data_IF_599065165263
#
_entry.id   IF_599065165263
#
_cell.length_a   1.000
_cell.length_b   1.000
_cell.length_c   1.000
_cell.angle_alpha   90.00
_cell.angle_beta   90.00
_cell.angle_gamma   90.00
#
_symmetry.space_group_name_H-M   'P 1'
#
loop_
_entity.id
_entity.type
_entity.pdbx_description
1 polymer ?
#
# COMPACT_ATOMS: atom_id res chain seq x y z
N UNK A 1 12.80 -19.52 3.43
CA UNK A 1 12.75 -19.43 4.93
C UNK A 1 11.33 -19.12 5.02
N UNK A 2 10.16 -18.55 4.43
CA UNK A 2 8.94 -18.28 4.35
C UNK A 2 8.17 -19.13 4.56
N UNK A 3 7.90 -19.93 3.10
CA UNK A 3 7.82 -21.05 2.93
C UNK A 3 8.14 -22.55 4.15
N UNK A 4 8.68 -22.37 4.26
CA UNK A 4 9.14 -23.79 5.39
C UNK A 4 8.63 -23.50 6.99
N UNK A 5 9.11 -21.96 7.18
CA UNK A 5 8.15 -21.71 8.53
C UNK A 5 6.95 -20.75 8.63
N UNK A 6 5.68 -20.59 7.68
CA UNK A 6 4.40 -20.42 7.35
C UNK A 6 3.81 -21.08 6.55
N UNK A 7 3.95 -22.29 6.90
CA UNK A 7 4.03 -23.13 5.10
C UNK A 7 1.90 -22.65 4.80
N UNK A 8 1.29 -22.92 5.69
CA UNK A 8 0.00 -22.56 5.65
C UNK A 8 -0.59 -21.38 5.02
N UNK A 9 0.03 -20.16 5.62
CA UNK A 9 -0.17 -18.94 5.00
C UNK A 9 1.34 -18.04 4.74
N UNK A 10 2.08 -18.65 3.85
CA UNK A 10 3.07 -17.79 2.90
C UNK A 10 3.69 -16.85 2.97
N UNK A 11 4.00 -15.29 2.89
CA UNK A 11 3.58 -14.38 2.65
C UNK A 11 5.09 -13.69 1.79
N UNK A 12 4.70 -12.58 0.87
CA UNK A 12 5.76 -12.05 0.16
C UNK A 12 7.11 -10.99 0.93
N UNK A 13 7.87 -11.60 1.49
CA UNK A 13 8.68 -10.12 2.28
C UNK A 13 8.96 -9.07 1.55
N UNK A 14 8.85 -7.92 2.83
CA UNK A 14 9.50 -6.64 2.58
C UNK A 14 10.51 -6.55 2.41
N UNK A 15 11.72 -5.78 1.76
CA UNK A 15 13.07 -6.31 1.73
C UNK A 15 13.77 -5.05 1.75
N UNK A 16 13.76 -4.15 2.91
CA UNK A 16 13.92 -2.25 3.24
C UNK A 16 15.56 -2.03 2.92
N UNK A 17 16.66 -3.05 3.66
CA UNK A 17 17.89 -3.04 3.53
C UNK A 17 18.22 -3.00 1.79
N UNK A 18 17.61 -3.60 0.51
CA UNK A 18 18.02 -3.16 -0.84
C UNK A 18 17.88 -2.72 -1.15
N UNK A 19 17.09 -1.40 -0.52
CA UNK A 19 17.13 0.09 -1.02
C UNK A 19 16.01 1.14 -0.60
N UNK A 20 15.83 2.22 -0.91
CA UNK A 20 14.89 3.34 -0.41
C UNK A 20 13.29 2.82 -0.74
N UNK A 21 13.66 2.13 -2.18
CA UNK A 21 11.80 1.75 -2.76
C UNK A 21 11.35 0.41 -2.61
N UNK A 22 12.01 -0.15 -1.18
CA UNK A 22 11.40 -0.93 -0.55
C UNK A 22 10.99 -0.72 0.82
N UNK A 23 10.83 0.70 1.17
CA UNK A 23 10.66 1.24 2.41
C UNK A 23 9.14 1.16 2.62
N UNK A 24 8.70 0.87 3.47
CA UNK A 24 7.45 1.05 4.19
C UNK A 24 6.67 1.99 3.03
N UNK A 25 6.85 3.25 2.96
CA UNK A 25 6.11 3.64 2.38
C UNK A 25 6.01 4.34 0.81
N UNK A 26 7.68 4.39 0.53
CA UNK A 26 7.93 4.32 -0.82
C UNK A 26 7.86 3.17 -1.54
N UNK A 27 7.27 1.71 -0.88
CA UNK A 27 6.82 0.86 -2.02
C UNK A 27 5.59 0.77 -2.15
N UNK A 28 4.50 1.78 -1.78
CA UNK A 28 3.40 1.60 -2.25
C UNK A 28 3.28 2.50 -3.08
N UNK A 29 3.98 4.00 -3.01
CA UNK A 29 3.47 5.05 -3.33
C UNK A 29 2.98 5.12 -4.84
N UNK A 30 3.99 4.05 -5.96
CA UNK A 30 3.89 4.60 -7.23
C UNK A 30 2.20 4.47 -7.99
N UNK A 31 1.71 5.81 -8.84
CA UNK A 31 0.79 6.01 -9.41
C UNK A 31 -0.21 6.73 -8.79
N UNK A 32 0.50 7.28 -7.22
CA UNK A 32 -0.40 8.22 -6.63
C UNK A 32 -0.21 9.85 -7.12
N UNK A 33 -1.72 10.61 -7.38
CA UNK A 33 -1.10 11.70 -7.44
C UNK A 33 -0.61 12.86 -6.86
N UNK A 34 0.34 13.51 -7.45
CA UNK A 34 0.94 14.68 -6.64
C UNK A 34 2.02 13.72 -5.88
N UNK A 35 2.15 13.13 -6.01
CA UNK A 35 3.76 12.07 -4.74
C UNK A 35 4.65 12.07 -5.85
N UNK A 36 5.68 12.29 -5.40
CA UNK A 36 7.36 12.53 -5.90
C UNK A 36 8.11 11.50 -4.88
N UNK A 37 9.20 10.71 -5.65
CA UNK A 37 10.35 9.94 -4.92
C UNK A 37 11.75 11.12 -5.33
N UNK A 38 12.07 11.22 -4.07
CA UNK A 38 13.51 11.99 -4.11
C UNK A 38 14.18 11.72 -3.31
N UNK A 39 15.50 11.07 -3.39
CA UNK A 39 16.47 10.74 -2.05
C UNK A 39 16.11 9.86 -1.56
N UNK A 40 15.30 8.97 -1.53
CA UNK A 40 14.37 7.61 -1.21
C UNK A 40 13.25 7.67 -0.39
N UNK A 41 12.56 9.04 0.03
CA UNK A 41 11.85 9.77 0.35
C UNK A 41 10.57 10.06 -0.64
N UNK A 42 9.49 9.69 -0.26
CA UNK A 42 7.97 10.41 -0.88
C UNK A 42 7.66 11.54 -0.44
N UNK A 43 7.54 12.66 -1.41
CA UNK A 43 6.93 13.99 -0.46
C UNK A 43 5.93 13.94 -1.46
N UNK A 44 4.90 15.22 -1.19
CA UNK A 44 3.88 16.03 -1.51
C UNK A 44 4.36 17.42 -3.01
N UNK A 45 4.15 16.85 -4.09
CA UNK A 45 4.58 18.02 -4.64
C UNK A 45 3.19 18.96 -4.86
N UNK A 46 3.30 19.92 -4.21
CA UNK A 46 1.64 20.94 -4.20
C UNK A 46 1.82 21.59 -5.34
N UNK A 47 2.33 21.30 -6.46
CA UNK A 47 3.08 22.29 -7.58
C UNK A 47 2.53 21.55 -8.85
N UNK A 48 2.16 20.45 -8.56
CA UNK A 48 1.79 18.89 -9.26
C UNK A 48 0.17 19.36 -10.10
N UNK A 49 -0.24 18.86 -11.13
CA UNK A 49 -1.10 19.82 -12.24
C UNK A 49 -1.75 18.86 -11.95
N UNK A 50 -3.41 19.73 -11.16
CA UNK A 50 -4.90 19.18 -10.63
C UNK A 50 -5.54 17.26 -11.78
N UNK A 51 -4.69 17.92 -12.94
CA UNK A 51 -5.02 17.36 -14.29
C UNK A 51 -4.59 15.13 -13.52
N UNK A 52 -3.27 15.39 -12.56
CA UNK A 52 -2.57 14.07 -12.19
C UNK A 52 -4.32 13.57 -10.89
N UNK A 53 -5.03 14.09 -10.60
CA UNK A 53 -5.92 13.64 -9.34
C UNK A 53 -6.86 13.27 -10.64
N UNK A 54 -7.03 14.17 -11.61
CA UNK A 54 -8.62 13.64 -11.94
C UNK A 54 -7.99 12.62 -12.87
N UNK A 55 -6.67 11.81 -13.69
CA UNK A 55 -6.53 10.66 -14.02
C UNK A 55 -6.58 9.50 -13.37
N UNK A 56 -6.11 9.92 -11.64
CA UNK A 56 -6.26 9.33 -10.93
C UNK A 56 -7.63 8.21 -10.58
N UNK A 57 -8.15 9.66 -10.75
CA UNK A 57 -9.44 9.08 -9.80
C UNK A 57 -10.56 8.22 -11.53
N UNK A 58 -10.09 8.32 -12.57
CA UNK A 58 -10.22 7.85 -14.14
C UNK A 58 -10.64 6.38 -13.50
N UNK A 59 -9.11 6.15 -13.41
CA UNK A 59 -8.65 4.79 -13.04
C UNK A 59 -8.61 4.34 -12.12
N UNK A 60 -9.54 5.11 -10.82
CA UNK A 60 -10.50 4.18 -9.72
C UNK A 60 -11.60 3.91 -10.38
N UNK A 61 -12.32 4.95 -10.93
CA UNK A 61 -14.05 4.68 -10.98
C UNK A 61 -13.79 3.76 -12.18
N UNK A 62 -13.04 3.73 -13.24
CA UNK A 62 -12.70 1.97 -14.46
C UNK A 62 -12.60 1.03 -13.71
N UNK A 63 -12.13 1.21 -12.55
CA UNK A 63 -11.44 -0.22 -11.62
C UNK A 63 -10.27 -0.82 -12.59
N UNK A 64 -9.53 0.11 -13.20
CA UNK A 64 -8.63 0.33 -14.02
C UNK A 64 -6.80 -0.45 -12.75
N UNK A 65 -7.29 -2.26 -12.70
CA UNK A 65 -6.36 -2.77 -11.58
C UNK A 65 -5.24 -2.74 -11.56
N UNK A 66 -4.53 -2.41 -13.05
CA UNK A 66 -3.37 -2.52 -13.88
C UNK A 66 -2.26 -1.30 -13.55
N UNK A 67 -3.27 -0.29 -13.14
CA UNK A 67 -2.89 1.25 -12.71
C UNK A 67 -2.22 0.76 -11.25
N UNK A 68 -2.70 0.13 -10.50
CA UNK A 68 -2.30 0.03 -9.04
C UNK A 68 -1.02 -0.96 -9.29
N UNK A 69 -0.26 -1.59 -9.93
CA UNK A 69 0.34 -2.55 -9.90
C UNK A 69 1.66 -1.83 -9.15
N UNK A 70 2.43 -3.15 -8.38
CA UNK A 70 3.38 -2.63 -7.57
C UNK A 70 4.81 -3.05 -8.34
N UNK A 71 5.72 -2.56 -8.82
CA UNK A 71 6.24 -2.85 -10.14
C UNK A 71 7.77 -3.57 -9.33
N UNK A 72 8.42 -4.50 -10.17
CA UNK A 72 9.35 -5.33 -9.80
C UNK A 72 10.68 -4.56 -8.94
N UNK A 73 10.60 -3.35 -9.21
CA UNK A 73 11.64 -2.08 -8.77
C UNK A 73 11.65 -1.43 -7.30
N UNK A 74 10.22 -2.12 -7.11
CA UNK A 74 9.33 -1.78 -5.98
C UNK A 74 9.08 -2.89 -4.88
N UNK A 75 8.64 -3.92 -5.28
CA UNK A 75 8.63 -5.25 -4.54
C UNK A 75 9.05 -6.18 -5.45
N UNK A 76 10.64 -6.44 -5.81
CA UNK A 76 10.92 -7.62 -6.42
C UNK A 76 10.48 -8.78 -5.34
N UNK A 77 10.03 -8.94 -3.70
CA UNK A 77 9.43 -9.56 -3.30
C UNK A 77 8.36 -10.31 -3.26
N UNK A 78 6.99 -9.66 -3.85
CA UNK A 78 5.84 -10.51 -4.38
C UNK A 78 6.13 -11.07 -5.67
N UNK A 79 7.18 -10.97 -6.69
CA UNK A 79 7.34 -11.24 -8.10
C UNK A 79 8.00 -12.98 -7.84
N UNK A 80 9.24 -12.40 -6.96
CA UNK A 80 10.17 -14.26 -6.38
C UNK A 80 9.28 -15.02 -5.52
N UNK A 81 8.12 -14.72 -5.07
CA UNK A 81 7.06 -15.15 -4.41
C UNK A 81 6.33 -16.01 -5.26
N UNK A 82 5.44 -15.15 -5.94
CA UNK A 82 4.89 -15.92 -7.22
C UNK A 82 5.46 -16.97 -8.15
N UNK A 83 7.33 -16.55 -7.99
CA UNK A 83 7.70 -17.64 -8.82
C UNK A 83 7.95 -19.03 -7.94
N UNK A 84 8.42 -18.97 -6.76
CA UNK A 84 8.17 -20.18 -6.05
C UNK A 84 6.63 -20.61 -5.84
N UNK A 85 5.38 -20.17 -5.85
CA UNK A 85 4.11 -20.64 -5.83
C UNK A 85 4.43 -21.65 -7.04
N UNK A 86 4.16 -20.88 -8.25
CA UNK A 86 4.14 -21.79 -9.31
C UNK A 86 5.27 -22.79 -9.35
N UNK A 87 6.12 -23.22 -8.81
CA UNK A 87 7.08 -23.99 -8.35
C UNK A 87 7.06 -25.05 -7.21
N UNK A 88 5.58 -25.50 -7.09
CA UNK A 88 4.66 -26.14 -5.97
C UNK A 88 4.78 -25.25 -4.54
N UNK A 89 5.30 -23.69 -3.86
CA UNK A 89 4.96 -23.59 -2.69
C UNK A 89 3.74 -23.07 -2.60
N UNK A 90 2.82 -22.99 -3.34
CA UNK A 90 1.01 -23.40 -3.03
C UNK A 90 0.73 -24.78 -2.10
N UNK A 91 1.26 -25.58 -2.89
CA UNK A 91 0.69 -26.74 -2.15
C UNK A 91 1.20 -26.76 -0.63
N UNK A 92 0.05 -26.82 -0.06
CA UNK A 92 -0.26 -27.09 1.84
C UNK A 92 -0.70 -26.02 2.08
N UNK A 93 -0.94 -24.82 1.06
CA UNK A 93 -1.12 -23.12 1.66
C UNK A 93 -2.44 -23.27 1.93
N UNK A 94 -3.06 -23.09 2.96
CA UNK A 94 -4.68 -22.59 3.11
C UNK A 94 -5.10 -20.98 2.32
N UNK A 95 -3.65 -20.15 2.78
CA UNK A 95 -4.02 -18.91 2.14
C UNK A 95 -2.36 -18.10 1.56
N UNK A 96 -3.09 -17.39 1.09
CA UNK A 96 -1.72 -15.79 0.29
C UNK A 96 -1.76 -15.01 1.05
N UNK A 97 -0.60 -14.53 1.66
CA UNK A 97 -0.66 -13.75 2.35
C UNK A 97 -0.31 -12.06 2.07
N UNK A 98 -0.35 -11.31 1.59
CA UNK A 98 -0.46 -9.92 0.81
C UNK A 98 -0.01 -8.92 1.94
N UNK A 99 0.03 -7.70 2.12
CA UNK A 99 0.29 -6.69 3.05
C UNK A 99 0.29 -4.70 1.86
N UNK A 100 -0.01 -4.19 2.82
CA UNK A 100 0.16 -2.51 2.38
C UNK A 100 0.43 -1.69 3.95
N UNK A 101 0.83 -0.71 3.64
CA UNK A 101 1.22 0.35 4.78
C UNK A 101 -0.05 0.63 4.97
N UNK A 102 -0.48 1.23 5.85
CA UNK A 102 -2.09 1.48 6.18
C UNK A 102 -1.85 3.33 6.08
N UNK A 103 -2.97 4.05 5.90
CA UNK A 103 -3.83 4.77 5.09
C UNK A 103 -3.17 6.55 6.10
N UNK A 104 -3.11 6.08 7.34
CA UNK A 104 -2.62 7.20 8.42
C UNK A 104 -0.89 7.10 8.52
N UNK A 105 -0.44 6.15 8.57
CA UNK A 105 1.16 5.52 8.13
C UNK A 105 1.58 6.11 6.92
N UNK A 106 0.81 5.88 6.46
CA UNK A 106 1.39 6.43 4.72
C UNK A 106 0.89 8.29 4.73
N UNK A 107 0.09 8.64 4.67
CA UNK A 107 -0.02 10.19 4.96
C UNK A 107 0.79 11.22 5.94
N UNK A 108 0.64 10.33 7.54
CA UNK A 108 1.50 10.85 8.08
C UNK A 108 3.09 10.87 8.13
N UNK A 109 3.66 9.76 6.98
CA UNK A 109 4.98 9.88 6.78
C UNK A 109 5.73 11.17 5.66
N UNK A 110 4.25 11.46 4.40
CA UNK A 110 4.40 12.32 3.57
C UNK A 110 4.15 13.64 4.10
N UNK A 111 5.24 14.59 3.44
CA UNK A 111 4.74 15.86 3.98
C UNK A 111 5.31 16.63 2.45
N UNK A 112 4.78 17.82 2.49
CA UNK A 112 5.03 18.93 0.97
C UNK A 112 6.69 19.46 2.11
N UNK A 113 6.79 20.66 0.80
CA UNK A 113 8.29 21.34 1.09
C UNK A 113 8.03 22.46 2.33
N UNK A 114 6.89 22.42 3.12
CA UNK A 114 6.96 23.55 4.17
C UNK A 114 6.65 22.09 5.85
N UNK A 115 7.03 20.70 4.94
CA UNK A 115 6.97 19.61 5.91
C UNK A 115 5.59 19.62 6.90
N UNK A 116 4.35 20.41 5.98
CA UNK A 116 3.07 19.81 6.25
C UNK A 116 2.63 18.31 5.83
N UNK A 117 2.37 17.52 6.71
CA UNK A 117 2.13 15.83 6.97
C UNK A 117 0.61 16.09 5.88
N UNK A 118 0.47 15.45 4.70
CA UNK A 118 -0.66 15.18 4.09
C UNK A 118 -1.57 14.44 4.29
N UNK A 119 -1.74 13.74 5.92
CA UNK A 119 -2.19 14.06 7.03
C UNK A 119 -3.94 14.55 6.90
N UNK A 120 -3.14 16.16 6.41
CA UNK A 120 -3.74 17.39 6.83
C UNK A 120 -4.33 17.87 5.51
N UNK A 121 -4.06 16.94 4.34
CA UNK A 121 -4.70 17.17 3.15
C UNK A 121 -5.92 16.53 2.80
N UNK A 122 -7.27 16.77 3.16
CA UNK A 122 -8.79 15.75 3.07
C UNK A 122 -8.28 14.95 1.36
N UNK A 123 -8.15 15.70 0.48
CA UNK A 123 -8.70 15.15 -1.07
C UNK A 123 -7.27 14.38 -1.11
N UNK A 124 -6.11 14.46 -0.25
CA UNK A 124 -4.76 13.70 -0.82
C UNK A 124 -5.04 12.52 -0.04
N UNK A 125 -6.04 13.12 1.23
CA UNK A 125 -6.01 11.66 2.39
C UNK A 125 -6.92 10.77 1.63
N UNK A 126 -8.00 11.15 0.95
CA UNK A 126 -9.21 10.33 0.26
C UNK A 126 -8.06 9.77 -1.01
N UNK A 127 -7.12 10.43 -1.57
CA UNK A 127 -6.52 9.66 -2.61
C UNK A 127 -6.16 8.31 -2.45
N UNK A 128 -5.15 9.05 -1.17
CA UNK A 128 -4.20 7.92 -0.44
C UNK A 128 -5.36 6.60 0.01
N UNK A 129 -6.40 6.88 0.83
CA UNK A 129 -7.64 5.35 0.66
C UNK A 129 -7.65 4.56 -0.36
N UNK A 130 -8.01 5.30 -1.50
CA UNK A 130 -8.19 4.32 -2.33
C UNK A 130 -7.18 4.03 -3.64
N UNK A 131 -5.69 4.82 -3.44
CA UNK A 131 -4.83 4.26 -3.83
C UNK A 131 -4.55 3.01 -3.33
N UNK A 132 -4.73 2.97 -2.42
CA UNK A 132 -4.26 2.01 -0.97
C UNK A 132 -4.93 0.35 -1.12
N UNK A 133 -6.58 0.96 -1.43
CA UNK A 133 -7.09 -0.07 -1.84
C UNK A 133 -6.94 -0.84 -3.18
N UNK A 134 -7.03 0.03 -4.24
CA UNK A 134 -6.32 -0.57 -5.42
C UNK A 134 -5.02 -1.31 -5.42
N UNK A 135 -3.93 -0.82 -4.55
CA UNK A 135 -2.99 -1.81 -4.25
C UNK A 135 -3.14 -3.23 -3.47
N UNK A 136 -4.03 -3.36 -2.41
CA UNK A 136 -4.30 -4.66 -2.39
C UNK A 136 -4.99 -5.21 -3.03
N UNK A 137 -6.63 -4.39 -3.90
CA UNK A 137 -6.85 -5.22 -5.08
C UNK A 137 -5.89 -6.26 -6.04
N UNK A 138 -5.11 -5.18 -6.47
CA UNK A 138 -3.99 -5.60 -7.49
C UNK A 138 -3.41 -7.06 -6.99
N UNK A 139 -2.98 -6.85 -5.45
CA UNK A 139 -2.32 -8.13 -5.28
C UNK A 139 -3.44 -9.22 -5.12
N UNK A 140 -4.15 -9.21 -4.32
CA UNK A 140 -5.43 -10.67 -4.19
C UNK A 140 -5.58 -10.51 -5.79
N UNK A 141 -6.03 -9.58 -7.31
CA UNK A 141 -6.33 -10.50 -8.14
C UNK A 141 -4.19 -11.29 -8.99
N UNK A 142 -3.20 -10.33 -8.71
CA UNK A 142 -1.66 -11.24 -8.97
C UNK A 142 -1.85 -12.21 -8.31
N UNK A 143 -2.26 -12.91 -7.24
CA UNK A 143 -1.88 -14.21 -6.70
C UNK A 143 -3.44 -14.86 -7.05
N UNK A 144 -4.10 -14.78 -7.44
CA UNK A 144 -5.79 -15.43 -8.11
C UNK A 144 -5.20 -16.57 -8.95
N UNK A 145 -4.15 -16.41 -9.63
CA UNK A 145 -3.83 -18.07 -10.38
C UNK A 145 -3.26 -19.20 -9.75
N UNK A 146 -3.30 -18.91 -8.15
CA UNK A 146 -2.94 -20.24 -7.26
C UNK A 146 -4.06 -20.74 -6.91
N UNK A 147 -5.25 -20.14 -6.80
CA UNK A 147 -6.68 -20.70 -6.56
C UNK A 147 -6.67 -20.55 -4.98
N UNK A 148 -6.52 -20.02 -4.26
CA UNK A 148 -6.45 -19.71 -2.73
C UNK A 148 -6.90 -18.48 -2.42
N UNK A 149 -7.46 -18.08 -0.85
CA UNK A 149 -7.63 -17.41 -0.61
C UNK A 149 -6.48 -16.18 0.05
N UNK A 150 -6.48 -15.14 -0.88
CA UNK A 150 -5.78 -14.45 -0.49
C UNK A 150 -5.97 -13.16 1.07
N UNK A 151 -5.15 -13.24 2.10
CA UNK A 151 -5.10 -12.23 3.38
C UNK A 151 -4.09 -10.93 2.72
N UNK A 152 -4.01 -9.82 3.08
CA UNK A 152 -4.10 -8.66 2.83
C UNK A 152 -3.57 -8.07 4.53
N UNK A 153 -2.51 -8.17 5.17
CA UNK A 153 -2.99 -7.53 5.98
C UNK A 153 -2.24 -5.68 6.22
N UNK A 154 -3.39 -5.32 6.78
CA UNK A 154 -3.14 -3.24 6.85
C UNK A 154 -2.02 -3.25 8.32
N UNK A 155 -1.06 -2.58 7.30
CA UNK A 155 0.19 -2.28 8.34
C UNK A 155 -0.20 -0.68 8.87
N UNK A 156 -0.57 -0.35 9.78
CA UNK A 156 -0.94 0.84 10.43
C UNK A 156 -0.04 1.25 12.30
N UNK A 157 1.11 1.30 11.80
CA UNK A 157 2.02 1.20 12.95
C UNK A 157 1.48 2.77 13.55
N UNK A 158 1.12 4.27 12.74
CA UNK A 158 0.36 5.30 13.58
C UNK A 158 -0.68 4.93 14.70
N UNK A 159 -1.35 4.43 14.18
CA UNK A 159 -2.96 3.78 15.42
C UNK A 159 -2.09 3.59 16.72
N UNK A 160 -1.08 3.07 16.96
CA UNK A 160 -0.16 3.09 18.10
C UNK A 160 0.20 4.33 18.70
N UNK A 161 0.08 5.06 18.20
CA UNK A 161 -0.28 6.51 18.60
C UNK A 161 -1.78 6.94 19.27
N UNK A 162 -2.49 6.46 19.21
CA UNK A 162 -3.98 7.02 19.27
C UNK A 162 -4.23 7.52 20.43
N UNK A 163 -4.89 8.10 20.95
CA UNK A 163 -5.22 8.67 22.10
C UNK A 163 -4.28 9.59 22.91
N UNK A 164 -3.03 9.90 21.84
CA UNK A 164 -1.84 10.65 22.45
C UNK A 164 -2.56 11.92 22.27
N UNK A 165 -2.11 13.19 22.70
CA UNK A 165 -1.47 14.35 22.09
C UNK A 165 -1.18 14.60 20.73
N UNK A 166 -0.63 14.08 20.41
CA UNK A 166 0.01 14.28 19.28
C UNK A 166 -0.58 13.77 17.63
N UNK A 167 -1.60 12.70 17.99
CA UNK A 167 -2.71 12.18 17.38
C UNK A 167 -3.35 12.76 17.44
N UNK A 168 -3.88 13.90 15.93
CA UNK A 168 -5.01 14.59 15.46
C UNK A 168 -6.36 13.58 15.14
N UNK A 169 -5.90 12.42 14.81
CA UNK A 169 -6.76 11.47 14.19
C UNK A 169 -8.03 10.95 15.40
N UNK A 170 -9.05 11.29 14.68
CA UNK A 170 -10.57 10.91 16.28
C UNK A 170 -10.71 9.39 15.84
N UNK A 171 -11.80 8.64 16.27
CA UNK A 171 -11.88 7.71 16.57
C UNK A 171 -12.68 7.17 16.12
N UNK A 172 -13.89 8.05 15.42
CA UNK A 172 -14.37 8.14 13.93
C UNK A 172 -14.34 8.30 12.90
N UNK A 173 -13.05 9.26 12.52
CA UNK A 173 -12.51 9.27 11.66
C UNK A 173 -11.60 7.86 11.45
N UNK A 174 -10.77 7.60 12.24
CA UNK A 174 -10.13 6.06 12.00
C UNK A 174 -11.02 5.05 11.82
N UNK A 175 -12.13 4.74 12.22
CA UNK A 175 -13.09 3.87 11.62
C UNK A 175 -13.64 4.21 10.49
N UNK A 176 -14.23 5.32 10.01
CA UNK A 176 -14.52 5.88 8.51
C UNK A 176 -13.11 5.29 7.52
N UNK A 177 -12.45 5.59 7.67
CA UNK A 177 -11.03 5.72 6.97
C UNK A 177 -10.79 3.74 6.58
N UNK A 178 -10.55 3.12 7.74
CA UNK A 178 -10.40 2.22 7.47
C UNK A 178 -11.25 0.75 7.08
N UNK A 179 -12.53 1.61 7.32
CA UNK A 179 -14.37 1.01 6.76
C UNK A 179 -13.82 1.28 4.87
N UNK A 180 -13.74 2.59 4.67
CA UNK A 180 -13.67 2.64 2.86
C UNK A 180 -12.06 2.00 2.66
N UNK A 181 -11.48 1.52 3.09
CA UNK A 181 -10.12 1.27 2.83
C UNK A 181 -10.77 -0.22 2.49
N UNK A 182 -11.43 -0.93 3.81
CA UNK A 182 -11.60 -2.24 3.44
C UNK A 182 -13.26 -2.95 2.58
N UNK A 183 -13.69 -1.42 1.62
CA UNK A 183 -14.85 -1.97 1.15
C UNK A 183 -14.74 -2.14 -0.21
N UNK A 184 -13.50 -1.16 -0.48
CA UNK A 184 -12.89 -1.34 -1.92
C UNK A 184 -12.14 -2.35 -2.59
#
# INVERSE_FOLDING_TARGET
LVFRRTPRAPFWPQLPKRGACEGMVAQFFQNFPCLKLKDGSVYLDVSAPESELEVFYEKVISGDNAYFAITPDFAPGIYAYRDRLRGNGAKGADFLKGHITGPFTFASSVADEKGTALLHNEIMMQAVVKGLAGKAKWQIDFLKEFGKQTIIFVDEPYLGCFGSAYTPVTRQKAVEVMSELCSD
#
